data_IF_283768075075
#
_entry.id   IF_283768075075
#
_cell.length_a   1.000
_cell.length_b   1.000
_cell.length_c   1.000
_cell.angle_alpha   90.00
_cell.angle_beta   90.00
_cell.angle_gamma   90.00
#
_symmetry.space_group_name_H-M   'P 1'
#
loop_
_entity.id
_entity.type
_entity.pdbx_description
1 polymer ?
#
# COMPACT_ATOMS: atom_id res chain seq x y z
N UNK A 1 40.73 29.93 6.55
CA UNK A 1 41.79 28.77 5.77
C UNK A 1 40.36 28.37 4.82
N UNK A 2 40.92 28.59 3.63
CA UNK A 2 39.86 28.08 2.52
C UNK A 2 39.50 26.38 2.61
N UNK A 3 38.65 26.09 3.22
CA UNK A 3 38.79 24.34 3.09
C UNK A 3 38.16 24.08 1.61
N UNK A 4 38.84 22.88 1.27
CA UNK A 4 39.14 22.22 0.00
C UNK A 4 37.87 21.41 -0.17
N UNK A 5 36.50 21.98 -0.24
CA UNK A 5 35.42 20.92 -0.61
C UNK A 5 36.48 20.10 -1.46
N UNK A 6 35.89 18.47 -0.77
CA UNK A 6 36.44 17.42 -1.71
C UNK A 6 35.19 17.16 -2.67
N UNK A 7 35.41 17.08 -4.08
CA UNK A 7 34.23 16.87 -4.83
C UNK A 7 33.70 15.77 -4.86
N UNK A 8 34.16 15.03 -4.27
CA UNK A 8 33.41 13.58 -3.85
C UNK A 8 32.69 13.90 -2.62
N UNK A 9 32.42 14.38 -2.01
CA UNK A 9 32.05 14.60 -1.01
C UNK A 9 30.67 15.30 -1.45
N UNK A 10 30.42 16.21 -1.64
CA UNK A 10 29.55 17.39 -2.50
C UNK A 10 28.48 16.20 -3.31
N UNK A 11 29.12 15.43 -4.05
CA UNK A 11 28.81 14.55 -4.57
C UNK A 11 27.61 12.93 -3.99
N UNK A 12 28.20 12.96 -3.15
CA UNK A 12 27.95 11.99 -2.14
C UNK A 12 26.61 12.68 -1.49
N UNK A 13 27.00 13.86 -0.90
CA UNK A 13 25.82 14.50 -0.09
C UNK A 13 24.52 14.60 -1.33
N UNK A 14 24.40 14.96 -2.45
CA UNK A 14 23.97 15.17 -3.48
C UNK A 14 23.04 14.14 -3.47
N UNK A 15 23.66 12.88 -3.93
CA UNK A 15 23.26 11.53 -4.12
C UNK A 15 22.24 11.14 -3.02
N UNK A 16 23.00 11.34 -1.65
CA UNK A 16 21.84 10.99 -0.91
C UNK A 16 20.64 12.21 -0.43
N UNK A 17 21.11 13.66 -0.90
CA UNK A 17 19.68 14.45 -1.09
C UNK A 17 18.50 13.62 -1.45
N UNK A 18 19.04 13.21 -3.12
CA UNK A 18 18.25 12.81 -3.64
C UNK A 18 17.44 11.40 -3.38
N UNK A 19 18.17 10.54 -2.71
CA UNK A 19 17.79 8.97 -2.28
C UNK A 19 16.57 9.46 -1.08
N UNK A 20 16.93 9.98 0.10
CA UNK A 20 16.13 11.14 0.63
C UNK A 20 15.30 11.13 0.63
N UNK A 21 14.69 12.35 -0.17
CA UNK A 21 13.73 12.84 -1.47
C UNK A 21 12.89 11.69 -1.69
N UNK A 22 13.45 10.62 -2.72
CA UNK A 22 12.76 9.72 -3.60
C UNK A 22 11.87 8.59 -2.53
N UNK A 23 12.60 8.01 -1.32
CA UNK A 23 12.49 7.52 -0.28
C UNK A 23 10.82 8.36 0.05
N UNK A 24 10.82 9.48 0.57
CA UNK A 24 9.77 10.30 1.07
C UNK A 24 8.35 10.39 -0.29
N UNK A 25 8.98 10.63 -1.20
CA UNK A 25 8.36 11.13 -2.18
C UNK A 25 7.63 9.50 -2.74
N UNK A 26 8.06 8.21 -2.50
CA UNK A 26 7.37 7.26 -3.15
C UNK A 26 6.19 6.98 -1.36
N UNK A 27 6.60 7.17 -0.54
CA UNK A 27 5.71 6.66 0.99
C UNK A 27 4.66 7.36 0.50
N UNK A 28 4.94 8.84 0.62
CA UNK A 28 3.42 9.87 1.11
C UNK A 28 3.09 10.40 -0.13
N UNK A 29 3.20 10.05 -1.23
CA UNK A 29 2.83 10.97 -2.29
C UNK A 29 2.39 9.56 -3.40
N UNK A 30 3.41 9.00 -3.71
CA UNK A 30 3.44 7.68 -5.40
C UNK A 30 2.78 6.65 -4.47
N UNK A 31 3.44 5.87 -3.86
CA UNK A 31 2.28 4.84 -3.52
C UNK A 31 0.79 4.98 -3.20
N UNK A 32 0.40 5.84 -2.07
CA UNK A 32 -1.02 6.15 -2.13
C UNK A 32 -1.70 6.35 -3.32
N UNK A 33 -1.47 6.94 -4.38
CA UNK A 33 -1.49 6.96 -5.82
C UNK A 33 -1.97 5.77 -6.65
N UNK A 34 -0.92 5.44 -6.54
CA UNK A 34 -0.73 3.97 -7.01
C UNK A 34 -1.70 2.84 -6.40
N UNK A 35 -1.93 2.76 -5.43
CA UNK A 35 -2.63 2.19 -4.17
C UNK A 35 -3.95 2.62 -4.84
N UNK A 36 -4.49 3.87 -4.92
CA UNK A 36 -5.56 4.34 -5.20
C UNK A 36 -6.06 3.77 -6.70
N UNK A 37 -5.38 4.25 -7.43
CA UNK A 37 -5.44 4.24 -9.16
C UNK A 37 -5.98 2.15 -8.75
N UNK A 38 -5.01 1.64 -8.21
CA UNK A 38 -5.47 0.13 -8.11
C UNK A 38 -6.44 -0.40 -7.96
N UNK A 39 -7.13 0.36 -6.85
CA UNK A 39 -8.25 -0.42 -6.00
C UNK A 39 -8.91 0.17 -6.73
N UNK A 40 -9.06 1.26 -7.61
CA UNK A 40 -10.30 1.91 -8.57
C UNK A 40 -10.34 1.14 -9.61
N UNK A 41 -9.55 0.85 -10.08
CA UNK A 41 -9.22 0.12 -11.71
C UNK A 41 -9.67 -1.74 -11.13
N UNK A 42 -8.90 -2.47 -10.29
CA UNK A 42 -8.91 -3.78 -9.83
C UNK A 42 -9.73 -3.94 -8.53
N UNK A 43 -9.82 -3.31 -7.73
CA UNK A 43 -10.33 -3.36 -6.32
C UNK A 43 -11.67 -4.31 -6.48
N UNK A 44 -12.67 -3.90 -7.51
CA UNK A 44 -13.96 -4.31 -7.03
C UNK A 44 -14.21 -6.06 -7.44
N UNK A 45 -13.24 -6.32 -8.52
CA UNK A 45 -12.84 -7.47 -9.06
C UNK A 45 -12.13 -8.57 -8.20
N UNK A 46 -11.47 -8.08 -7.53
CA UNK A 46 -10.49 -8.72 -6.66
C UNK A 46 -11.32 -8.74 -5.33
N UNK A 47 -11.92 -7.87 -5.23
CA UNK A 47 -13.49 -8.44 -3.74
C UNK A 47 -14.33 -9.23 -4.25
N UNK A 48 -14.57 -9.04 -5.44
CA UNK A 48 -16.00 -10.22 -5.98
C UNK A 48 -14.85 -12.00 -6.06
N UNK A 49 -13.84 -11.33 -6.61
CA UNK A 49 -13.35 -12.71 -6.09
C UNK A 49 -13.31 -13.47 -4.55
N UNK A 50 -12.23 -12.84 -3.99
CA UNK A 50 -11.80 -12.93 -2.49
C UNK A 50 -13.60 -13.56 -1.73
N UNK A 51 -14.55 -12.96 -2.17
CA UNK A 51 -16.12 -12.89 -1.67
C UNK A 51 -16.54 -14.59 -2.60
N UNK A 52 -16.48 -14.62 -3.22
CA UNK A 52 -16.51 -16.30 -3.92
C UNK A 52 -15.69 -17.31 -3.15
N UNK A 53 -14.73 -16.89 -3.15
CA UNK A 53 -13.24 -17.99 -2.30
C UNK A 53 -13.41 -18.17 -1.26
N UNK A 54 -14.19 -16.95 -0.10
CA UNK A 54 -15.24 -17.26 1.32
C UNK A 54 -16.04 -17.79 1.29
N UNK A 55 -17.14 -18.09 0.09
CA UNK A 55 -18.57 -18.58 0.32
C UNK A 55 -17.79 -20.22 -0.39
N UNK A 56 -17.00 -20.33 -1.02
CA UNK A 56 -16.46 -22.03 -1.55
C UNK A 56 -16.04 -22.21 -0.23
N UNK A 57 -15.11 -21.57 0.89
CA UNK A 57 -14.48 -22.48 2.48
C UNK A 57 -16.05 -22.69 2.93
N UNK A 58 -16.53 -21.93 3.13
CA UNK A 58 -18.09 -21.76 3.96
C UNK A 58 -18.82 -23.21 3.81
N UNK A 59 -19.11 -23.31 2.29
CA UNK A 59 -19.88 -24.46 1.90
C UNK A 59 -18.93 -25.46 2.03
N UNK A 60 -17.29 -25.28 1.33
CA UNK A 60 -16.48 -26.72 1.77
C UNK A 60 -16.81 -26.87 3.46
N UNK A 61 -16.78 -26.27 4.42
CA UNK A 61 -16.83 -26.26 5.50
C UNK A 61 -18.60 -26.92 6.06
N UNK A 62 -19.65 -26.38 5.06
CA UNK A 62 -20.65 -27.16 6.03
C UNK A 62 -20.85 -28.44 4.92
N UNK A 63 -19.86 -28.89 4.18
CA UNK A 63 -20.27 -30.25 3.37
C UNK A 63 -19.32 -31.12 4.33
N UNK A 64 -18.44 -30.57 5.08
CA UNK A 64 -17.55 -31.44 6.13
C UNK A 64 -18.45 -31.58 7.28
N UNK A 65 -19.06 -30.69 7.67
CA UNK A 65 -19.96 -31.24 8.72
C UNK A 65 -21.24 -31.95 8.71
N UNK A 66 -22.03 -31.88 7.41
CA UNK A 66 -22.98 -32.90 6.77
C UNK A 66 -22.29 -34.37 6.80
N UNK A 67 -20.97 -34.52 6.31
CA UNK A 67 -20.54 -35.64 6.19
C UNK A 67 -20.32 -36.22 7.50
N UNK A 68 -19.93 -35.77 8.65
CA UNK A 68 -19.58 -35.85 9.65
C UNK A 68 -21.00 -36.26 10.28
N UNK A 69 -22.03 -35.68 9.83
CA UNK A 69 -23.66 -36.36 10.89
C UNK A 69 -23.60 -37.40 10.32
N UNK A 70 -23.55 -37.41 8.83
CA UNK A 70 -23.97 -38.55 7.68
C UNK A 70 -23.50 -39.86 8.82
N UNK A 71 -22.10 -39.96 8.98
CA UNK A 71 -20.73 -40.73 9.58
C UNK A 71 -21.11 -41.25 10.71
N UNK A 72 -22.13 -40.62 11.63
CA UNK A 72 -22.35 -40.95 12.85
C UNK A 72 -23.56 -41.70 12.21
N UNK A 73 -24.24 -41.71 11.69
CA UNK A 73 -25.61 -42.42 11.50
C UNK A 73 -26.39 -41.29 12.13
N UNK A 74 -26.25 -39.80 12.04
CA UNK A 74 -27.13 -38.87 12.40
C UNK A 74 -27.83 -38.27 11.04
N UNK A 75 -28.83 -37.70 11.42
CA UNK A 75 -29.61 -36.60 10.73
C UNK A 75 -29.12 -35.70 10.47
N UNK A 76 -29.06 -35.08 9.64
CA UNK A 76 -28.21 -34.16 8.85
C UNK A 76 -29.06 -32.65 9.93
N UNK A 77 -28.97 -31.95 10.26
CA UNK A 77 -29.24 -30.63 10.90
C UNK A 77 -28.85 -29.28 10.62
N UNK A 78 -29.39 -28.66 9.28
CA UNK A 78 -28.99 -27.63 8.61
C UNK A 78 -29.04 -26.59 9.12
N UNK A 79 -30.16 -26.17 10.15
CA UNK A 79 -30.24 -25.18 10.72
C UNK A 79 -29.02 -25.15 12.39
N UNK A 80 -28.43 -26.23 12.56
CA UNK A 80 -27.67 -26.67 13.75
C UNK A 80 -26.21 -26.08 12.88
N UNK A 81 -26.25 -26.66 11.79
CA UNK A 81 -25.23 -26.27 10.97
C UNK A 81 -24.73 -25.28 10.52
N UNK A 82 -25.55 -24.12 10.29
CA UNK A 82 -25.64 -22.96 9.50
C UNK A 82 -25.48 -22.21 10.94
N UNK A 83 -26.02 -22.27 11.92
CA UNK A 83 -25.80 -21.66 13.03
C UNK A 83 -23.70 -21.46 13.04
N UNK A 84 -23.49 -23.31 13.91
CA UNK A 84 -22.40 -23.07 13.49
C UNK A 84 -21.42 -22.83 12.41
N UNK A 85 -21.76 -22.47 11.77
CA UNK A 85 -21.14 -21.81 10.32
C UNK A 85 -20.97 -20.58 10.19
N UNK A 86 -21.96 -19.78 11.36
CA UNK A 86 -22.62 -18.21 11.30
C UNK A 86 -21.50 -17.66 12.51
N UNK A 87 -21.22 -18.48 12.96
CA UNK A 87 -20.23 -18.64 14.50
C UNK A 87 -18.79 -18.58 13.75
N UNK A 88 -18.66 -19.56 13.28
CA UNK A 88 -16.67 -19.85 12.84
C UNK A 88 -16.36 -18.46 11.54
N UNK A 89 -17.51 -17.56 11.01
CA UNK A 89 -17.06 -17.12 10.20
C UNK A 89 -17.67 -15.70 10.11
N UNK A 90 -17.43 -15.50 11.75
CA UNK A 90 -18.70 -13.80 11.81
C UNK A 90 -17.74 -12.89 11.49
N UNK A 91 -16.54 -13.35 11.88
CA UNK A 91 -15.05 -11.96 12.06
C UNK A 91 -14.50 -11.78 10.48
N UNK A 92 -14.79 -12.99 9.64
CA UNK A 92 -14.64 -12.81 8.40
C UNK A 92 -15.93 -12.44 7.60
N UNK A 93 -16.62 -11.67 8.04
CA UNK A 93 -17.92 -11.07 7.17
C UNK A 93 -17.45 -10.11 7.45
N UNK A 94 -17.12 -9.46 8.72
CA UNK A 94 -17.23 -8.37 9.09
C UNK A 94 -15.55 -7.66 8.25
N UNK A 95 -14.54 -7.73 8.35
CA UNK A 95 -13.57 -7.85 7.34
C UNK A 95 -13.63 -7.28 5.82
N UNK A 96 -14.69 -8.65 5.70
CA UNK A 96 -15.38 -8.26 3.67
C UNK A 96 -16.03 -6.74 4.39
N UNK A 97 -16.87 -6.90 4.96
CA UNK A 97 -17.31 -5.45 4.71
C UNK A 97 -17.23 -4.05 5.13
N UNK A 98 -16.22 -4.53 5.66
CA UNK A 98 -14.65 -3.21 5.71
C UNK A 98 -13.84 -2.85 4.65
N UNK A 99 -13.57 -3.96 3.66
CA UNK A 99 -13.29 -3.57 2.18
C UNK A 99 -13.64 -3.00 1.60
N UNK A 100 -14.83 -3.13 1.58
CA UNK A 100 -16.07 -2.78 0.79
C UNK A 100 -16.86 -1.27 0.68
N UNK A 101 -16.54 -0.86 1.77
CA UNK A 101 -16.98 -0.01 2.63
C UNK A 101 -15.41 0.90 1.83
N UNK A 102 -14.23 0.54 1.89
CA UNK A 102 -12.84 1.43 2.07
C UNK A 102 -13.35 1.62 0.03
N UNK A 103 -13.52 0.34 -0.14
CA UNK A 103 -13.83 0.31 -2.04
C UNK A 103 -14.46 1.63 -2.39
N UNK A 104 -15.97 2.02 -1.76
CA UNK A 104 -17.10 2.52 -1.95
C UNK A 104 -16.12 3.94 -1.80
N UNK A 105 -15.94 4.01 -0.50
CA UNK A 105 -15.28 5.90 -0.25
C UNK A 105 -14.46 6.24 -1.06
N UNK A 106 -13.29 5.32 -1.53
CA UNK A 106 -12.25 5.61 -2.46
C UNK A 106 -12.91 6.20 -3.59
N UNK A 107 -14.07 5.22 -4.42
CA UNK A 107 -14.84 6.00 -5.23
C UNK A 107 -15.79 6.99 -4.85
N UNK A 108 -16.31 7.43 -4.22
CA UNK A 108 -17.19 8.30 -3.48
C UNK A 108 -16.44 9.94 -3.46
N UNK A 109 -15.06 9.79 -2.66
CA UNK A 109 -14.21 10.79 -2.57
C UNK A 109 -13.39 11.41 -3.72
N UNK A 110 -12.97 12.51 -3.94
CA UNK A 110 -12.15 13.37 -4.97
C UNK A 110 -10.78 13.54 -4.46
N UNK A 111 -9.87 13.34 -5.09
CA UNK A 111 -8.96 13.99 -3.90
C UNK A 111 -8.34 15.03 -4.87
N UNK A 112 -7.58 16.10 -4.14
CA UNK A 112 -7.38 17.26 -5.04
C UNK A 112 -5.68 16.87 -5.33
N UNK A 113 -5.04 17.11 -6.36
CA UNK A 113 -3.95 16.55 -6.87
C UNK A 113 -3.19 18.29 -7.01
N UNK A 114 -2.16 18.06 -6.85
CA UNK A 114 -1.38 19.32 -6.92
C UNK A 114 -1.37 19.34 -8.12
N UNK A 115 -1.23 20.56 -8.92
CA UNK A 115 -0.71 21.07 -10.78
C UNK A 115 0.32 20.55 -10.51
N UNK A 116 1.25 19.92 -11.96
CA UNK A 116 2.18 19.78 -12.30
C UNK A 116 3.47 21.04 -11.46
N UNK A 117 2.92 22.12 -11.90
CA UNK A 117 3.84 23.28 -11.20
C UNK A 117 4.10 23.18 -10.36
N UNK A 118 3.27 23.27 -9.34
CA UNK A 118 3.20 23.11 -7.60
C UNK A 118 4.21 22.07 -7.38
N UNK A 119 3.65 20.30 -7.99
CA UNK A 119 4.62 19.41 -7.91
C UNK A 119 6.03 19.38 -7.93
N UNK A 120 6.14 20.10 -9.16
CA UNK A 120 8.52 20.37 -9.53
C UNK A 120 8.37 21.38 -8.40
N UNK A 121 7.53 22.55 -7.83
CA UNK A 121 8.48 23.43 -6.84
C UNK A 121 8.36 22.57 -5.62
N UNK A 122 7.23 22.02 -5.10
CA UNK A 122 7.54 21.03 -3.89
C UNK A 122 8.48 20.44 -3.98
N UNK A 123 8.69 19.79 -4.86
CA UNK A 123 10.59 18.74 -4.78
C UNK A 123 11.38 19.40 -5.10
N UNK A 124 11.08 20.55 -5.30
CA UNK A 124 12.73 21.77 -5.43
C UNK A 124 13.25 22.45 -4.36
N UNK A 125 12.00 22.54 -3.54
CA UNK A 125 12.20 22.95 -2.26
C UNK A 125 12.60 21.81 -0.78
N UNK A 126 11.07 21.03 -1.20
CA UNK A 126 11.97 19.83 -0.01
C UNK A 126 13.44 19.46 -0.37
N UNK A 127 14.07 19.14 -1.46
CA UNK A 127 14.96 18.81 -2.15
C UNK A 127 16.17 19.82 -1.42
N UNK A 128 16.17 21.26 -1.07
CA UNK A 128 16.76 22.36 -0.64
C UNK A 128 16.68 22.41 0.70
N UNK A 129 15.93 21.68 1.05
CA UNK A 129 15.57 21.68 2.74
C UNK A 129 16.02 19.97 3.14
N UNK A 130 15.96 19.53 2.34
CA UNK A 130 16.79 17.55 2.84
C UNK A 130 18.74 18.16 3.17
N UNK A 131 19.33 19.34 2.36
CA UNK A 131 20.50 19.52 2.35
C UNK A 131 20.91 19.85 3.45
N UNK A 132 19.72 21.22 3.54
CA UNK A 132 20.35 22.02 5.06
C UNK A 132 20.00 21.74 6.26
N UNK A 133 19.15 20.90 6.11
CA UNK A 133 18.54 20.23 7.29
C UNK A 133 18.65 19.06 7.87
N UNK A 134 18.87 17.92 7.02
CA UNK A 134 18.53 16.73 7.21
C UNK A 134 19.64 16.22 8.12
N UNK A 135 19.97 15.66 9.31
CA UNK A 135 20.60 15.20 10.30
C UNK A 135 21.65 14.06 9.53
N UNK A 136 21.59 13.12 8.64
CA UNK A 136 22.29 12.77 8.05
C UNK A 136 23.46 13.48 7.22
N UNK A 137 22.96 14.86 6.69
CA UNK A 137 23.38 15.49 5.88
C UNK A 137 24.18 16.31 6.96
N UNK A 138 23.71 16.88 7.96
CA UNK A 138 24.50 17.83 8.91
C UNK A 138 24.50 17.45 10.39
N UNK A 139 24.78 16.52 10.69
CA UNK A 139 25.45 15.95 11.88
C UNK A 139 25.41 17.01 12.99
N UNK A 140 26.04 17.91 12.92
CA UNK A 140 26.52 18.93 13.95
C UNK A 140 25.30 19.95 14.49
N UNK A 141 24.05 19.85 13.59
CA UNK A 141 22.84 20.82 13.72
C UNK A 141 22.40 21.09 15.36
N UNK A 142 21.57 21.98 15.79
CA UNK A 142 21.04 22.46 16.53
C UNK A 142 19.65 22.20 16.31
N UNK A 143 19.20 21.72 17.84
CA UNK A 143 18.03 21.18 17.93
C UNK A 143 16.63 21.86 16.70
N UNK A 144 16.80 23.06 17.06
CA UNK A 144 15.77 23.78 16.28
C UNK A 144 15.72 23.30 14.55
N UNK A 145 16.80 23.14 14.27
CA UNK A 145 16.97 22.84 12.60
C UNK A 145 16.56 21.48 12.68
N UNK A 146 16.41 20.28 13.53
CA UNK A 146 16.18 19.26 13.69
C UNK A 146 14.46 19.29 13.56
N UNK A 147 14.21 19.78 14.16
CA UNK A 147 12.51 20.34 14.36
C UNK A 147 11.94 20.91 12.78
N UNK A 148 13.10 21.95 12.59
CA UNK A 148 12.62 22.67 11.28
C UNK A 148 12.16 21.48 10.29
N UNK A 149 13.45 20.59 9.67
CA UNK A 149 13.27 19.58 9.18
C UNK A 149 12.41 18.40 9.36
N UNK A 150 11.61 18.39 10.17
CA UNK A 150 10.37 17.57 11.28
C UNK A 150 9.31 18.33 10.23
N UNK A 151 9.16 19.50 10.48
CA UNK A 151 8.24 20.24 9.91
C UNK A 151 7.86 20.55 8.65
N UNK A 152 9.22 20.47 7.33
CA UNK A 152 9.04 20.39 6.50
C UNK A 152 8.88 19.20 5.73
N UNK A 153 9.19 18.15 6.19
CA UNK A 153 8.78 16.85 5.90
C UNK A 153 7.12 16.25 5.95
N UNK A 154 6.62 17.36 7.24
CA UNK A 154 5.59 16.89 7.30
C UNK A 154 4.47 17.78 5.91
N UNK A 155 4.99 19.44 5.76
CA UNK A 155 4.72 20.00 5.23
C UNK A 155 4.76 19.27 3.72
N UNK A 156 5.59 18.72 3.18
CA UNK A 156 6.09 17.57 1.89
C UNK A 156 4.72 16.65 1.70
N UNK A 157 4.83 15.90 3.01
CA UNK A 157 3.92 14.82 2.91
C UNK A 157 2.31 15.17 2.71
N UNK A 158 2.31 16.14 3.51
CA UNK A 158 0.65 16.77 3.07
C UNK A 158 0.74 17.84 1.14
N UNK A 159 1.64 17.93 1.15
CA UNK A 159 1.57 18.72 -0.25
C UNK A 159 1.18 20.69 0.01
N UNK A 160 1.89 20.79 1.52
CA UNK A 160 1.41 22.33 1.60
C UNK A 160 2.77 23.20 1.36
N UNK A 161 2.24 23.63 0.17
CA UNK A 161 3.86 24.50 -0.80
C UNK A 161 4.21 25.85 -0.04
N UNK A 162 3.20 26.17 0.80
CA UNK A 162 3.40 27.58 1.52
C UNK A 162 3.97 27.42 2.63
N UNK A 163 3.63 26.28 3.80
CA UNK A 163 4.59 25.95 4.83
C UNK A 163 5.75 25.40 4.52
N UNK A 164 6.22 24.51 2.92
CA UNK A 164 7.63 24.64 2.37
C UNK A 164 8.10 26.17 2.12
N UNK A 165 7.47 27.23 1.40
CA UNK A 165 8.44 27.79 1.01
C UNK A 165 8.27 29.14 2.18
N UNK A 166 7.59 28.93 3.46
CA UNK A 166 7.90 29.77 4.60
C UNK A 166 9.12 29.15 5.19
N UNK A 167 9.37 27.95 5.19
CA UNK A 167 10.28 27.10 5.98
C UNK A 167 11.49 27.47 5.46
N UNK A 168 11.16 27.46 4.29
CA UNK A 168 12.81 28.03 3.30
C UNK A 168 13.08 28.74 3.49
N UNK A 169 12.35 29.95 3.59
CA UNK A 169 12.68 31.60 3.85
C UNK A 169 13.27 31.85 5.18
N UNK A 170 12.25 30.77 6.55
CA UNK A 170 13.26 31.03 7.81
C UNK A 170 14.39 30.22 7.90
N UNK A 171 15.04 29.53 6.69
CA UNK A 171 16.14 28.68 6.81
C UNK A 171 17.11 29.68 6.48
N UNK A 172 18.40 30.66 7.04
CA UNK A 172 19.35 30.80 6.76
C UNK A 172 20.51 30.22 5.51
N UNK A 173 21.16 31.26 4.59
CA UNK A 173 22.04 31.07 3.56
C UNK A 173 23.65 30.50 4.37
N UNK A 174 23.39 29.89 5.69
CA UNK A 174 24.24 30.29 6.28
C UNK A 174 25.50 28.54 5.52
N UNK A 175 26.97 28.56 5.67
CA UNK A 175 27.12 27.75 4.81
C UNK A 175 27.28 26.12 5.24
N UNK A 176 27.25 25.63 4.92
CA UNK A 176 26.61 23.92 4.84
C UNK A 176 28.09 23.59 5.34
N UNK A 177 27.90 23.45 6.82
CA UNK A 177 29.22 22.06 7.62
C UNK A 177 29.40 21.12 6.86
N UNK A 178 30.37 21.10 6.42
CA UNK A 178 31.23 20.00 6.07
C UNK A 178 31.48 18.83 6.57
N UNK A 179 31.91 18.64 7.31
CA UNK A 179 32.14 17.31 8.77
C UNK A 179 30.80 16.48 8.54
N UNK A 180 30.74 15.75 7.17
CA UNK A 180 30.51 14.33 6.88
C UNK A 180 31.86 13.19 6.63
N UNK A 181 31.99 12.02 7.10
CA UNK A 181 32.87 10.84 6.69
C UNK A 181 32.50 10.19 5.26
N UNK A 182 33.36 10.03 4.42
CA UNK A 182 32.91 9.85 3.16
C UNK A 182 32.37 8.24 3.04
N UNK A 183 32.30 7.30 4.32
CA UNK A 183 32.32 6.22 4.34
C UNK A 183 30.80 6.02 5.10
N UNK A 184 30.83 7.14 5.81
CA UNK A 184 29.22 7.32 6.77
C UNK A 184 28.12 7.24 5.46
N UNK A 185 28.94 8.38 4.67
CA UNK A 185 27.54 8.74 3.22
C UNK A 185 27.50 7.53 2.46
N UNK A 186 28.16 6.75 2.28
CA UNK A 186 28.38 5.72 1.49
C UNK A 186 27.23 4.75 1.71
N UNK A 187 27.46 4.50 3.26
CA UNK A 187 26.76 3.68 4.38
C UNK A 187 25.38 4.06 3.82
N UNK A 188 24.86 4.86 4.44
CA UNK A 188 23.67 6.11 4.36
C UNK A 188 22.93 5.60 2.75
N UNK A 189 23.84 5.75 1.71
CA UNK A 189 23.19 5.83 0.30
C UNK A 189 22.88 4.44 0.13
N UNK A 190 24.01 3.43 0.96
CA UNK A 190 23.14 2.23 0.70
C UNK A 190 22.31 1.71 1.06
N UNK A 191 21.81 2.26 2.63
CA UNK A 191 20.67 1.88 3.10
C UNK A 191 19.49 2.21 2.19
N UNK A 192 19.53 3.58 2.36
CA UNK A 192 18.10 4.26 1.03
C UNK A 192 17.98 3.43 -0.06
N UNK A 193 18.96 3.08 -0.53
CA UNK A 193 19.00 2.07 -1.97
C UNK A 193 18.15 1.33 -1.39
N UNK A 194 18.63 0.15 -1.02
CA UNK A 194 17.92 -0.69 0.09
C UNK A 194 16.14 -0.78 0.01
N UNK A 195 16.33 0.05 1.24
CA UNK A 195 14.85 0.82 1.38
C UNK A 195 14.02 1.10 0.14
N UNK A 196 14.79 2.15 -0.47
CA UNK A 196 13.73 2.32 -1.82
C UNK A 196 13.77 0.99 -2.68
N UNK A 197 14.56 -0.01 -3.10
CA UNK A 197 14.50 -1.07 -3.54
C UNK A 197 13.12 -1.96 -3.02
N UNK A 198 12.99 -1.89 -1.78
CA UNK A 198 12.07 -2.93 -0.87
C UNK A 198 10.58 -2.10 -1.38
N UNK A 199 10.72 -0.91 -1.13
CA UNK A 199 8.94 -0.25 -1.58
C UNK A 199 8.99 -0.47 -2.76
N UNK A 200 9.52 -0.67 -3.94
CA UNK A 200 9.56 -1.02 -5.14
C UNK A 200 8.98 -2.29 -5.75
N UNK A 201 9.52 -3.25 -4.84
CA UNK A 201 9.37 -4.77 -4.73
C UNK A 201 7.87 -5.31 -4.20
N UNK A 202 7.48 -4.52 -3.72
CA UNK A 202 6.56 -4.22 -2.46
C UNK A 202 5.17 -3.71 -2.99
N UNK A 203 3.93 -4.36 -2.44
CA UNK A 203 2.76 -3.61 -2.61
C UNK A 203 3.10 -1.90 -1.93
N UNK A 204 2.31 -0.87 -2.55
CA UNK A 204 1.23 -0.81 -4.01
C UNK A 204 2.54 -0.63 -5.27
N UNK A 205 3.99 -0.28 -4.94
CA UNK A 205 4.69 -0.01 -6.17
C UNK A 205 4.83 -1.14 -7.41
N UNK A 206 4.81 -2.47 -6.92
CA UNK A 206 4.63 -3.35 -7.79
C UNK A 206 3.39 -3.58 -8.63
N UNK A 207 2.80 -3.12 -7.98
CA UNK A 207 1.43 -2.97 -8.95
C UNK A 207 1.36 -1.47 -10.01
N UNK A 208 2.21 -0.87 -10.25
CA UNK A 208 2.43 0.25 -10.99
C UNK A 208 2.78 -0.03 -12.52
N UNK A 209 2.97 -1.35 -12.37
CA UNK A 209 3.14 -1.85 -14.70
C UNK A 209 1.82 -1.99 -14.72
N UNK A 210 1.00 -2.28 -14.14
CA UNK A 210 -0.38 -2.97 -14.55
C UNK A 210 -1.41 -1.69 -14.56
N UNK A 211 -0.78 -0.32 -14.14
CA UNK A 211 -1.66 1.21 -14.35
C UNK A 211 -1.31 1.61 -15.89
N UNK A 212 0.39 1.37 -16.06
CA UNK A 212 0.98 2.09 -17.01
C UNK A 212 0.96 1.41 -18.36
N UNK A 213 0.91 0.39 -18.71
CA UNK A 213 0.82 -1.14 -19.05
C UNK A 213 -0.50 -1.47 -19.20
N UNK A 214 -1.54 -0.46 -20.55
CA UNK A 214 -2.77 -0.57 -21.09
C UNK A 214 -2.98 -2.07 -21.14
N UNK A 215 -2.32 -3.28 -21.80
CA UNK A 215 -1.82 -4.73 -22.55
C UNK A 215 -2.26 -5.18 -20.99
N UNK A 216 -1.14 -5.08 -20.28
CA UNK A 216 -0.81 -6.05 -18.97
C UNK A 216 -2.41 -5.69 -17.98
N UNK A 217 -2.48 -4.47 -18.11
CA UNK A 217 -4.22 -3.48 -17.23
C UNK A 217 -4.81 -4.88 -17.68
N UNK A 218 -5.02 -4.58 -18.74
CA UNK A 218 -6.43 -5.52 -19.54
C UNK A 218 -5.71 -6.87 -19.03
N UNK A 219 -5.07 -7.63 -19.44
CA UNK A 219 -4.74 -9.03 -19.25
C UNK A 219 -5.42 -9.31 -18.18
N UNK A 220 -4.87 -8.66 -16.97
CA UNK A 220 -4.65 -8.52 -16.01
C UNK A 220 -6.60 -8.72 -15.35
N UNK A 221 -7.36 -7.59 -15.73
CA UNK A 221 -8.54 -7.49 -15.42
C UNK A 221 -9.13 -8.87 -16.13
N UNK A 222 -8.98 -9.13 -17.05
CA UNK A 222 -9.38 -10.81 -17.77
C UNK A 222 -9.38 -11.73 -16.99
N UNK A 223 -7.80 -12.26 -16.55
CA UNK A 223 -7.11 -12.94 -15.81
C UNK A 223 -8.35 -12.88 -14.81
N UNK A 224 -8.67 -12.12 -14.16
CA UNK A 224 -10.36 -11.93 -12.51
C UNK A 224 -10.75 -12.14 -12.94
N UNK A 225 -11.66 -11.99 -14.13
CA UNK A 225 -13.06 -11.83 -14.86
C UNK A 225 -13.12 -13.78 -14.83
N UNK A 226 -12.28 -14.54 -15.43
CA UNK A 226 -12.22 -16.12 -15.49
C UNK A 226 -12.37 -16.59 -14.44
N UNK A 227 -11.26 -16.20 -13.21
CA UNK A 227 -11.43 -16.64 -12.31
C UNK A 227 -12.51 -16.56 -11.20
N UNK A 228 -13.52 -14.94 -11.22
CA UNK A 228 -14.50 -15.12 -10.84
C UNK A 228 -15.54 -15.97 -11.49
N UNK A 229 -15.76 -16.32 -12.76
CA UNK A 229 -16.21 -17.06 -13.57
C UNK A 229 -16.07 -18.51 -12.82
N UNK A 230 -14.99 -18.69 -12.71
CA UNK A 230 -14.32 -20.10 -12.06
C UNK A 230 -15.32 -20.55 -11.08
N UNK A 231 -15.08 -19.66 -10.00
CA UNK A 231 -15.30 -19.78 -8.40
C UNK A 231 -17.13 -19.60 -8.57
N UNK A 232 -17.21 -19.04 -9.51
CA UNK A 232 -18.97 -18.98 -9.46
C UNK A 232 -19.60 -20.34 -10.09
N UNK A 233 -18.86 -21.07 -10.90
CA UNK A 233 -19.39 -22.26 -11.07
C UNK A 233 -18.57 -23.26 -9.89
N UNK A 234 -17.66 -23.59 -9.54
CA UNK A 234 -17.69 -24.07 -8.21
C UNK A 234 -18.32 -24.11 -7.18
N UNK A 235 -18.89 -22.61 -6.73
CA UNK A 235 -20.10 -22.46 -5.50
C UNK A 235 -21.22 -23.90 -6.36
N UNK A 236 -21.76 -23.09 -7.56
CA UNK A 236 -22.87 -24.14 -7.82
C UNK A 236 -22.88 -25.87 -7.99
N UNK A 237 -21.43 -25.97 -8.28
CA UNK A 237 -20.80 -27.58 -7.83
C UNK A 237 -21.42 -27.73 -6.27
N UNK A 238 -20.68 -27.23 -5.74
CA UNK A 238 -20.72 -27.44 -4.10
C UNK A 238 -22.22 -27.26 -3.65
N UNK A 239 -23.14 -26.62 -4.30
CA UNK A 239 -24.76 -26.27 -3.53
C UNK A 239 -25.22 -27.47 -4.08
N UNK A 240 -25.06 -27.79 -5.09
CA UNK A 240 -25.70 -29.06 -5.82
C UNK A 240 -25.48 -30.25 -4.90
N UNK A 241 -23.79 -30.35 -4.33
CA UNK A 241 -23.80 -31.36 -3.93
C UNK A 241 -24.59 -31.26 -2.30
N UNK A 242 -24.21 -30.53 -1.91
CA UNK A 242 -25.12 -30.50 -0.14
C UNK A 242 -26.55 -30.44 -0.66
N UNK A 243 -27.23 -30.23 -1.52
CA UNK A 243 -28.69 -30.05 -1.78
C UNK A 243 -28.90 -31.52 -2.27
N UNK A 244 -28.12 -32.42 -3.04
CA UNK A 244 -28.62 -33.90 -3.41
C UNK A 244 -27.65 -34.66 -1.89
N UNK A 245 -26.85 -34.32 -1.13
CA UNK A 245 -26.58 -34.80 0.42
C UNK A 245 -27.91 -34.79 1.29
N UNK A 246 -28.05 -33.50 1.67
CA UNK A 246 -29.51 -33.11 2.39
C UNK A 246 -30.82 -33.91 1.60
N UNK A 247 -31.10 -34.26 0.51
CA UNK A 247 -32.50 -34.92 0.16
C UNK A 247 -32.23 -36.17 0.42
N UNK A 248 -30.79 -37.24 0.11
CA UNK A 248 -31.04 -37.84 0.95
C UNK A 248 -31.16 -38.74 1.91
N UNK A 249 -30.48 -37.71 2.60
CA UNK A 249 -30.29 -37.88 4.32
C UNK A 249 -31.29 -37.09 5.13
N UNK A 250 -31.87 -36.20 4.30
CA UNK A 250 -33.18 -35.99 5.15
C UNK A 250 -34.48 -37.25 4.74
N UNK A 251 -35.07 -37.64 5.50
CA UNK A 251 -36.06 -38.01 5.23
C UNK A 251 -36.78 -38.88 6.61
N UNK A 252 -38.13 -38.42 7.43
CA UNK A 252 -38.78 -38.72 8.70
C UNK A 252 -38.08 -38.29 9.59
#
# INVERSE_FOLDING_TARGET
MSIIVHPEVQKLKDRLAELIYEHENLISHLCPLIERRYVLEFGIYEYELYLLEFDISKLKRKLQLMRMEINHENKIDLEKIDNILSEEFEEYEQQLKAQIEEINYLKSTEIKQLSDEDSRKLKKIYRILIKKLHPDLNPNQRFYEKNMFLRATKAFQNGDLSDLEALLALTDDGEIEEESEIDDLKRLIGDFEEKIEKIKQDYPYNKKELLVDDEKGRQYKNMLVELIHDRQDDIKKLEKEIDDLNVKYSKT
#
